data_IF_909091982954
#
_entry.id   IF_909091982954
#
_cell.length_a   1.000
_cell.length_b   1.000
_cell.length_c   1.000
_cell.angle_alpha   90.00
_cell.angle_beta   90.00
_cell.angle_gamma   90.00
#
_symmetry.space_group_name_H-M   'P 1'
#
loop_
_entity.id
_entity.type
_entity.pdbx_description
1 polymer ?
#
# COMPACT_ATOMS: atom_id res chain seq x y z
N UNK A 1 8.40 17.29 0.90
CA UNK A 1 8.15 15.47 1.33
C UNK A 1 7.77 15.01 2.59
N UNK A 2 7.02 14.57 2.97
CA UNK A 2 6.31 14.04 4.58
C UNK A 2 6.30 12.85 4.12
N UNK A 3 6.00 12.50 5.45
CA UNK A 3 5.59 10.99 5.92
C UNK A 3 4.38 10.91 7.38
N UNK A 4 3.53 10.10 6.50
CA UNK A 4 1.60 10.32 7.79
C UNK A 4 1.50 8.62 7.60
N UNK A 5 0.88 8.33 8.61
CA UNK A 5 -0.40 7.43 8.57
C UNK A 5 -1.49 7.52 7.55
N UNK A 6 -2.36 6.54 6.62
CA UNK A 6 -2.99 6.64 5.73
C UNK A 6 -4.29 7.23 6.40
N UNK A 7 -5.04 7.99 6.00
CA UNK A 7 -6.52 8.43 6.42
C UNK A 7 -7.78 7.67 5.35
N UNK A 8 -8.67 7.76 5.74
CA UNK A 8 -9.80 7.26 5.22
C UNK A 8 -10.48 8.02 3.82
N UNK A 9 -9.67 9.08 3.13
CA UNK A 9 -9.42 9.29 1.99
C UNK A 9 -8.54 9.16 1.39
N UNK A 10 -7.17 8.43 1.64
CA UNK A 10 -6.63 8.09 0.93
C UNK A 10 -6.69 6.63 0.61
N UNK A 11 -8.10 6.20 1.10
CA UNK A 11 -8.65 4.81 0.60
C UNK A 11 -8.36 4.22 -0.80
N UNK A 12 -9.05 5.43 -1.67
CA UNK A 12 -9.12 5.17 -3.35
C UNK A 12 -7.73 5.38 -3.87
N UNK A 13 -6.89 6.31 -3.10
CA UNK A 13 -5.39 5.89 -3.63
C UNK A 13 -4.73 4.68 -3.62
N UNK A 14 -4.97 3.85 -2.51
CA UNK A 14 -4.18 2.82 -2.10
C UNK A 14 -4.88 1.24 -2.64
N UNK A 15 -6.15 1.85 -3.21
CA UNK A 15 -6.83 0.54 -4.16
C UNK A 15 -6.68 0.96 -5.70
N UNK A 16 -6.31 2.03 -5.95
CA UNK A 16 -5.59 2.70 -7.34
C UNK A 16 -4.02 1.79 -7.57
N UNK A 17 -3.67 2.18 -6.01
CA UNK A 17 -2.15 1.81 -6.59
C UNK A 17 -2.20 0.13 -6.04
N UNK A 18 -3.11 -0.48 -5.50
CA UNK A 18 -3.11 -2.33 -5.15
C UNK A 18 -3.62 -2.63 -6.93
N UNK A 19 -4.83 -2.11 -8.07
CA UNK A 19 -4.97 -2.20 -9.25
C UNK A 19 -3.86 -1.73 -10.04
N UNK A 20 -3.07 -0.92 -10.10
CA UNK A 20 -1.87 -0.79 -11.08
C UNK A 20 -0.69 -1.74 -10.67
N UNK A 21 -0.71 -2.32 -9.60
CA UNK A 21 0.90 -3.23 -9.30
C UNK A 21 -0.24 -4.54 -9.96
N UNK A 22 -1.13 -5.27 -9.66
CA UNK A 22 -2.17 -6.17 -10.20
C UNK A 22 -1.86 -6.17 -11.54
N UNK A 23 -1.89 -4.97 -11.76
CA UNK A 23 -1.81 -5.05 -13.66
C UNK A 23 -0.56 -5.16 -14.14
N UNK A 24 0.90 -4.61 -13.34
CA UNK A 24 2.30 -4.72 -13.49
C UNK A 24 2.82 -6.44 -13.23
N UNK A 25 2.10 -7.20 -12.30
CA UNK A 25 2.18 -8.22 -12.11
C UNK A 25 1.82 -9.27 -13.34
N UNK A 26 1.20 -8.45 -14.57
CA UNK A 26 0.27 -9.41 -15.61
C UNK A 26 -0.96 -9.73 -15.21
N UNK A 27 -1.59 -9.71 -14.13
CA UNK A 27 -3.02 -10.31 -14.00
C UNK A 27 -4.39 -9.65 -15.41
N UNK A 28 -4.98 -10.35 -15.93
CA UNK A 28 -6.02 -9.98 -16.55
C UNK A 28 -6.42 -8.63 -15.79
N UNK A 29 -7.09 -7.82 -17.10
CA UNK A 29 -8.20 -6.97 -16.40
C UNK A 29 -9.17 -6.88 -15.34
N UNK A 30 -9.91 -8.14 -15.40
CA UNK A 30 -10.54 -8.49 -14.31
C UNK A 30 -10.00 -8.59 -13.22
N UNK A 31 -9.20 -9.45 -13.08
CA UNK A 31 -8.40 -9.83 -11.42
C UNK A 31 -7.19 -8.80 -11.33
N UNK A 32 -6.97 -7.90 -12.02
CA UNK A 32 -6.00 -6.28 -11.66
C UNK A 32 -7.46 -5.38 -10.93
N UNK A 33 -8.84 -5.69 -11.15
CA UNK A 33 -9.94 -4.36 -10.43
C UNK A 33 -9.54 -5.28 -8.78
N UNK A 34 -9.73 -4.27 -7.72
CA UNK A 34 -10.12 -3.90 -7.14
C UNK A 34 -11.78 -4.81 -6.65
N UNK A 35 -12.17 -5.44 -5.75
CA UNK A 35 -13.20 -6.20 -5.46
C UNK A 35 -13.53 -5.48 -3.73
N UNK A 36 -14.64 -5.49 -3.53
CA UNK A 36 -15.61 -5.28 -2.44
C UNK A 36 -15.04 -5.33 -0.83
N UNK A 37 -13.93 -6.67 -1.30
CA UNK A 37 -12.82 -7.20 0.05
C UNK A 37 -11.79 -6.95 -0.21
N UNK A 38 -11.57 -5.83 -0.87
CA UNK A 38 -10.49 -5.42 -1.08
C UNK A 38 -10.23 -4.05 -0.44
N UNK A 39 -11.07 -3.82 -0.63
CA UNK A 39 -11.60 -1.92 -0.04
C UNK A 39 -12.12 -2.61 1.58
N UNK A 40 -12.57 -3.10 1.72
CA UNK A 40 -12.72 -4.08 3.31
C UNK A 40 -11.47 -3.88 3.88
N UNK A 41 -11.06 -4.55 3.47
CA UNK A 41 -9.28 -4.87 3.93
C UNK A 41 -8.56 -3.72 4.20
N UNK A 42 -8.70 -3.01 3.23
CA UNK A 42 -7.54 -1.86 3.23
C UNK A 42 -8.15 -0.76 3.87
N UNK A 43 -9.38 -0.69 3.90
CA UNK A 43 -10.47 0.35 5.39
C UNK A 43 -9.69 -0.22 6.44
N UNK A 44 -10.00 -1.51 7.18
CA UNK A 44 -9.69 -1.87 7.68
C UNK A 44 -7.80 -1.61 7.90
N UNK A 45 -6.71 -1.73 7.31
CA UNK A 45 -5.57 -1.44 7.80
C UNK A 45 -5.32 0.08 7.88
N UNK A 46 -6.01 0.97 7.27
CA UNK A 46 -6.07 2.35 7.00
C UNK A 46 -6.42 2.48 8.43
N UNK A 47 -7.37 2.34 9.12
CA UNK A 47 -8.00 2.05 10.68
C UNK A 47 -7.11 1.32 11.51
N UNK A 48 -6.33 0.42 11.54
CA UNK A 48 -5.02 -0.02 11.84
C UNK A 48 -4.18 1.03 12.29
N UNK A 49 -3.63 1.86 11.53
CA UNK A 49 -2.51 2.59 11.14
C UNK A 49 -1.36 1.99 10.91
N UNK A 50 -1.44 0.44 9.82
CA UNK A 50 -0.79 0.03 9.20
C UNK A 50 -0.58 0.15 7.56
N UNK A 51 -1.14 1.95 7.11
CA UNK A 51 -0.89 1.85 6.14
C UNK A 51 0.15 3.25 6.05
N UNK A 52 0.87 3.12 5.53
CA UNK A 52 1.87 4.61 5.65
C UNK A 52 2.02 5.26 4.25
N UNK A 53 1.94 6.57 3.90
CA UNK A 53 1.77 7.56 2.87
C UNK A 53 3.19 8.46 3.19
N UNK A 54 3.55 8.43 1.88
CA UNK A 54 4.65 9.08 1.48
C UNK A 54 3.84 10.21 0.55
N UNK A 55 3.97 11.78 1.08
CA UNK A 55 3.67 12.87 0.45
C UNK A 55 4.76 13.78 -0.67
N UNK A 56 4.68 14.12 -1.82
CA UNK A 56 4.98 15.22 -2.48
C UNK A 56 3.92 16.43 -2.82
N UNK A 57 4.76 17.76 -2.45
CA UNK A 57 3.85 18.73 -2.66
C UNK A 57 2.26 18.23 -2.56
N UNK A 58 2.13 18.05 -1.02
CA UNK A 58 0.64 17.73 -0.10
C UNK A 58 -0.14 16.56 -1.08
N UNK A 59 0.30 15.68 -1.79
CA UNK A 59 -0.13 15.16 -2.65
C UNK A 59 0.70 13.23 -2.53
N UNK A 60 -0.09 12.47 -2.17
CA UNK A 60 0.13 11.21 -1.82
C UNK A 60 1.12 10.55 -3.87
N UNK A 61 1.95 10.40 -3.17
CA UNK A 61 3.05 10.11 -3.97
C UNK A 61 3.29 8.18 -4.09
N UNK A 62 3.41 7.96 -3.07
CA UNK A 62 3.10 6.61 -2.48
C UNK A 62 3.43 6.47 -1.06
N UNK A 63 2.39 4.61 -1.34
CA UNK A 63 2.41 3.67 0.05
C UNK A 63 3.02 3.05 -0.02
N UNK A 64 3.33 2.57 1.75
CA UNK A 64 3.79 1.48 2.54
C UNK A 64 2.58 0.24 2.80
N UNK A 65 1.98 -0.89 2.35
CA UNK A 65 1.54 -1.14 3.72
C UNK A 65 2.11 -2.56 4.05
N UNK A 66 1.82 -2.46 5.54
CA UNK A 66 2.88 -3.74 6.09
C UNK A 66 1.53 -4.65 7.15
N UNK A 67 1.93 -5.90 8.15
CA UNK A 67 1.38 -6.13 9.16
C UNK A 67 2.07 -6.40 10.25
N UNK A 68 1.95 -6.57 11.56
CA UNK A 68 2.53 -7.02 12.69
C UNK A 68 2.07 -7.94 13.44
N UNK A 69 1.00 -8.82 13.09
CA UNK A 69 0.32 -9.86 13.48
C UNK A 69 0.13 -10.70 12.72
N UNK A 70 1.06 -10.99 11.80
CA UNK A 70 1.17 -12.32 10.94
C UNK A 70 1.64 -13.22 11.73
N UNK A 71 1.15 -14.63 11.53
CA UNK A 71 1.87 -15.94 11.89
C UNK A 71 2.88 -16.25 11.05
N UNK A 72 3.98 -15.87 10.59
CA UNK A 72 4.68 -17.01 9.93
C UNK A 72 5.35 -18.03 10.46
N UNK A 73 5.17 -19.40 9.83
CA UNK A 73 5.43 -20.81 10.54
C UNK A 73 7.56 -20.90 11.11
N UNK A 74 7.88 -19.77 10.72
CA UNK A 74 9.48 -20.13 11.05
C UNK A 74 9.57 -18.63 11.95
N UNK A 75 9.07 -17.57 12.18
CA UNK A 75 9.65 -16.22 12.92
C UNK A 75 8.86 -16.28 14.29
N UNK A 76 9.81 -16.40 14.93
CA UNK A 76 9.59 -16.81 16.48
C UNK A 76 10.21 -15.33 17.37
N UNK A 77 8.91 -14.11 17.27
CA UNK A 77 9.20 -13.19 17.55
C UNK A 77 8.60 -12.08 16.82
N UNK A 78 8.36 -11.09 17.31
CA UNK A 78 7.58 -9.69 16.91
C UNK A 78 8.52 -9.46 15.58
N UNK A 79 7.50 -8.80 14.56
CA UNK A 79 8.04 -8.76 12.77
C UNK A 79 7.33 -7.30 12.33
N UNK A 80 7.73 -7.29 11.01
CA UNK A 80 6.99 -6.38 10.18
C UNK A 80 6.79 -6.99 8.63
N UNK A 81 5.79 -7.44 8.84
CA UNK A 81 5.42 -7.73 7.14
C UNK A 81 5.23 -6.54 6.22
N UNK A 82 5.81 -6.47 5.22
CA UNK A 82 5.98 -5.60 3.96
C UNK A 82 4.62 -6.28 3.04
N UNK A 83 3.62 -5.89 2.79
CA UNK A 83 2.44 -6.61 2.05
C UNK A 83 2.64 -5.78 0.65
N UNK A 84 2.80 -4.72 0.65
CA UNK A 84 3.02 -3.83 -0.68
C UNK A 84 3.56 -2.76 -0.38
N UNK A 85 4.92 -2.26 -1.44
CA UNK A 85 5.42 -1.14 -1.77
C UNK A 85 4.89 -0.59 -3.00
N UNK A 86 3.99 0.47 -2.72
CA UNK A 86 3.79 1.05 -4.55
C UNK A 86 4.18 2.62 -4.77
N UNK A 87 4.89 2.86 -5.61
CA UNK A 87 4.93 4.61 -6.27
C UNK A 87 4.05 4.22 -7.44
N UNK A 88 3.19 5.75 -7.23
CA UNK A 88 2.48 6.47 -8.73
C UNK A 88 3.55 6.39 -9.53
N UNK A 89 2.88 6.03 -10.67
CA UNK A 89 3.94 5.89 -12.15
C UNK A 89 4.25 6.98 -12.44
N UNK A 90 4.07 8.44 -12.46
CA UNK A 90 4.40 9.74 -12.69
C UNK A 90 5.61 9.45 -11.62
N UNK A 91 5.42 9.25 -10.77
CA UNK A 91 6.73 9.76 -9.71
C UNK A 91 7.91 8.62 -9.87
N UNK A 92 8.09 7.53 -10.49
CA UNK A 92 8.92 6.64 -10.45
C UNK A 92 10.15 6.77 -10.80
N UNK A 93 11.26 6.38 -10.70
CA UNK A 93 12.64 6.52 -11.04
C UNK A 93 13.52 7.54 -9.83
N UNK A 94 12.38 8.07 -9.21
CA UNK A 94 12.97 9.02 -7.98
C UNK A 94 13.63 8.39 -6.22
N UNK A 95 13.84 7.34 -6.51
CA UNK A 95 13.75 6.42 -5.40
C UNK A 95 12.99 6.30 -3.88
N UNK A 96 11.94 6.67 -4.70
CA UNK A 96 10.82 6.58 -3.18
C UNK A 96 10.53 5.57 -3.11
N UNK A 97 10.09 4.42 -3.68
CA UNK A 97 10.23 2.80 -2.85
C UNK A 97 11.13 2.72 -1.69
N UNK A 98 12.61 3.21 -2.21
CA UNK A 98 13.62 3.03 -1.26
C UNK A 98 13.72 3.75 0.19
N UNK A 99 12.63 4.88 0.36
CA UNK A 99 12.65 5.82 1.25
C UNK A 99 11.79 6.02 2.07
N UNK A 100 10.20 4.71 1.81
CA UNK A 100 9.56 4.31 2.76
C UNK A 100 9.93 3.32 3.27
#
# INVERSE_FOLDING_TARGET
>A
MSFRDARADDLRFVLDGLADNRRIEGRSPEAAACTDADEAEYAARIAAGTVRILEIDDQPAAFLSYALDFEVMYVAGAFLWIDLVYVRASMRGRGLGKRL
#
